data_IF_203766427155
#
_entry.id   IF_203766427155
#
_cell.length_a   1.000
_cell.length_b   1.000
_cell.length_c   1.000
_cell.angle_alpha   90.00
_cell.angle_beta   90.00
_cell.angle_gamma   90.00
#
_symmetry.space_group_name_H-M   'P 1'
#
loop_
_entity.id
_entity.type
_entity.pdbx_description
1 polymer ?
#
# COMPACT_ATOMS: atom_id res chain seq x y z
N UNK A 1 -5.83 -7.06 -1.19
CA UNK A 1 -4.57 -8.30 -1.42
C UNK A 1 -4.21 -8.30 -2.83
N UNK A 2 -3.27 -8.89 -3.29
CA UNK A 2 -3.03 -9.07 -4.89
C UNK A 2 -3.69 -10.06 -5.63
N UNK A 3 -4.39 -9.73 -6.52
CA UNK A 3 -5.06 -10.59 -7.50
C UNK A 3 -4.12 -12.13 -7.59
N UNK A 4 -4.26 -13.14 -8.13
CA UNK A 4 -4.19 -14.60 -8.43
C UNK A 4 -3.20 -14.52 -9.47
N UNK A 5 -3.54 -13.17 -10.50
CA UNK A 5 -2.53 -12.89 -11.62
C UNK A 5 -1.51 -11.97 -11.03
N UNK A 6 -1.48 -11.50 -9.75
CA UNK A 6 -0.25 -10.28 -9.58
C UNK A 6 0.18 -11.11 -8.54
N UNK A 7 -0.10 -12.34 -8.32
CA UNK A 7 0.78 -13.02 -7.10
C UNK A 7 1.66 -14.08 -8.07
N UNK A 8 0.61 -15.28 -9.28
CA UNK A 8 1.74 -15.93 -10.07
C UNK A 8 2.60 -15.38 -10.64
N UNK A 9 2.25 -13.91 -11.04
CA UNK A 9 3.29 -13.05 -11.97
C UNK A 9 4.55 -12.63 -10.74
N UNK A 10 4.15 -12.45 -9.77
CA UNK A 10 5.21 -12.12 -8.74
C UNK A 10 6.15 -13.44 -8.23
N UNK A 11 5.55 -13.83 -7.67
CA UNK A 11 6.26 -15.79 -7.90
C UNK A 11 7.68 -15.99 -8.87
N UNK A 12 7.01 -15.83 -10.52
CA UNK A 12 7.31 -16.16 -11.43
C UNK A 12 8.51 -15.30 -11.59
N UNK A 13 9.18 -13.63 -11.21
CA UNK A 13 10.34 -12.70 -12.09
C UNK A 13 10.44 -11.96 -10.40
N UNK A 14 9.96 -12.41 -9.07
CA UNK A 14 10.75 -11.65 -7.83
C UNK A 14 12.38 -12.67 -7.51
N UNK A 15 13.03 -12.16 -7.01
CA UNK A 15 14.12 -12.59 -6.07
C UNK A 15 13.44 -13.46 -5.10
N UNK A 16 13.21 -14.72 -5.30
CA UNK A 16 12.50 -15.51 -4.45
C UNK A 16 13.58 -16.22 -3.17
N UNK A 17 14.53 -16.09 -3.22
CA UNK A 17 15.80 -16.13 -2.28
C UNK A 17 16.24 -15.00 -1.70
N UNK A 18 16.09 -13.92 -1.46
CA UNK A 18 15.86 -12.76 -0.40
C UNK A 18 14.72 -12.28 -0.27
N UNK A 19 13.68 -13.30 -0.19
CA UNK A 19 12.11 -13.05 0.49
C UNK A 19 12.30 -13.92 1.94
N UNK A 20 12.18 -13.36 2.98
CA UNK A 20 12.10 -13.58 4.23
C UNK A 20 11.64 -14.92 4.47
N UNK A 21 10.59 -15.29 3.69
CA UNK A 21 9.46 -16.59 3.93
C UNK A 21 10.20 -17.58 2.55
N UNK A 22 11.23 -17.86 1.69
CA UNK A 22 11.83 -18.55 1.19
C UNK A 22 11.38 -19.87 1.25
N UNK A 23 12.12 -19.94 2.36
CA UNK A 23 11.94 -21.49 2.82
C UNK A 23 10.54 -21.80 3.44
N UNK A 24 9.68 -20.92 3.90
CA UNK A 24 8.57 -21.40 3.78
C UNK A 24 7.55 -21.60 2.96
N UNK A 25 7.84 -20.77 1.66
CA UNK A 25 7.38 -20.96 0.51
C UNK A 25 7.56 -22.37 0.04
N UNK A 26 9.03 -22.66 -0.18
CA UNK A 26 9.21 -24.14 -0.80
C UNK A 26 9.06 -25.50 -0.07
N UNK A 27 9.24 -25.14 1.39
CA UNK A 27 9.02 -26.24 2.22
C UNK A 27 7.19 -25.98 2.03
N UNK A 28 5.96 -25.49 2.06
CA UNK A 28 4.80 -25.70 1.94
C UNK A 28 4.25 -25.94 0.34
N UNK A 29 5.07 -25.84 -0.72
CA UNK A 29 5.10 -26.49 -1.81
C UNK A 29 5.43 -27.77 -1.57
N UNK A 30 6.36 -28.42 -0.95
CA UNK A 30 6.67 -29.56 -1.25
C UNK A 30 5.76 -30.45 -0.64
N UNK A 31 5.15 -29.85 1.13
CA UNK A 31 4.36 -30.73 1.55
C UNK A 31 2.94 -30.62 1.22
N UNK A 32 2.39 -29.94 0.38
CA UNK A 32 1.16 -29.71 -0.20
C UNK A 32 0.70 -30.68 -1.36
N UNK A 33 2.22 -31.54 -2.01
CA UNK A 33 1.99 -32.64 -2.52
C UNK A 33 1.97 -34.23 -1.60
N UNK A 34 2.08 -34.07 -0.61
CA UNK A 34 2.16 -34.99 0.60
C UNK A 34 1.54 -34.46 1.59
N UNK A 35 0.28 -33.92 1.27
CA UNK A 35 -0.49 -33.61 2.78
C UNK A 35 -1.11 -34.42 3.61
N UNK A 36 -0.74 -35.78 3.55
CA UNK A 36 -1.27 -36.79 4.42
C UNK A 36 0.01 -37.22 5.60
N UNK A 37 1.82 -37.08 5.04
CA UNK A 37 2.41 -37.52 5.76
C UNK A 37 3.55 -36.33 5.10
N UNK A 38 3.64 -35.27 5.45
CA UNK A 38 4.44 -34.25 5.59
C UNK A 38 6.21 -34.04 5.97
N UNK A 39 6.83 -33.90 5.16
CA UNK A 39 8.38 -33.91 5.79
C UNK A 39 8.89 -33.59 6.89
N UNK A 40 9.33 -33.29 7.76
CA UNK A 40 9.63 -32.33 8.84
C UNK A 40 10.84 -31.58 8.43
N UNK A 41 10.35 -30.00 8.35
CA UNK A 41 11.25 -29.25 8.27
C UNK A 41 11.56 -28.13 9.34
N UNK A 42 11.40 -28.76 10.20
CA UNK A 42 11.31 -27.86 11.68
C UNK A 42 12.85 -28.06 12.09
N UNK A 43 13.72 -29.16 11.82
CA UNK A 43 15.08 -29.16 11.90
C UNK A 43 15.85 -28.65 10.68
N UNK A 44 16.78 -27.53 10.89
CA UNK A 44 17.83 -27.38 10.07
C UNK A 44 18.61 -28.00 9.09
N UNK A 45 18.05 -29.28 8.94
CA UNK A 45 18.29 -30.16 8.28
C UNK A 45 18.24 -29.76 6.65
N UNK A 46 17.65 -29.08 6.00
CA UNK A 46 17.27 -29.01 4.41
C UNK A 46 17.39 -26.40 4.86
N UNK A 47 17.90 -26.71 3.42
CA UNK A 47 18.16 -25.47 3.04
C UNK A 47 17.88 -25.41 1.81
N UNK A 48 17.84 -24.34 0.89
CA UNK A 48 17.41 -23.97 -0.29
C UNK A 48 18.66 -24.25 -1.23
N UNK A 49 18.55 -25.04 -2.28
CA UNK A 49 19.56 -25.44 -3.36
C UNK A 49 19.15 -24.08 -4.65
N UNK A 50 20.43 -23.68 -4.97
CA UNK A 50 20.44 -23.00 -6.24
C UNK A 50 20.56 -24.02 -7.73
N UNK A 51 19.73 -24.91 -8.27
CA UNK A 51 19.63 -25.51 -9.53
C UNK A 51 20.79 -24.91 -10.38
N UNK A 52 20.43 -24.06 -10.93
CA UNK A 52 21.74 -22.90 -11.62
C UNK A 52 22.85 -22.18 -10.34
N UNK A 53 23.84 -22.75 -10.17
CA UNK A 53 24.97 -21.98 -9.23
C UNK A 53 25.21 -20.42 -8.93
N UNK A 54 25.39 -20.19 -7.84
CA UNK A 54 25.70 -18.54 -7.89
C UNK A 54 26.78 -18.78 -8.34
N UNK A 55 27.83 -19.47 -8.92
CA UNK A 55 29.11 -18.80 -9.38
C UNK A 55 29.17 -19.15 -10.82
N UNK A 56 27.79 -19.96 -11.17
CA UNK A 56 27.81 -20.51 -12.65
C UNK A 56 28.53 -19.77 -14.19
N UNK A 57 28.34 -18.57 -13.68
CA UNK A 57 29.19 -17.80 -14.62
C UNK A 57 30.82 -17.87 -14.66
N UNK A 58 30.97 -18.42 -13.48
CA UNK A 58 32.61 -18.92 -13.76
C UNK A 58 32.56 -20.62 -13.84
N UNK A 59 31.53 -21.38 -14.31
CA UNK A 59 32.33 -22.21 -14.73
C UNK A 59 31.81 -22.25 -16.63
N UNK A 60 32.33 -22.80 -17.35
CA UNK A 60 32.15 -23.09 -18.61
C UNK A 60 30.59 -23.95 -19.38
N UNK A 61 30.65 -24.71 -18.33
CA UNK A 61 29.20 -25.76 -18.57
C UNK A 61 28.30 -25.05 -18.19
N UNK A 62 28.21 -24.45 -17.72
CA UNK A 62 27.08 -23.28 -17.09
C UNK A 62 26.81 -22.32 -18.25
N UNK A 63 28.00 -21.90 -18.57
CA UNK A 63 28.06 -20.95 -19.86
C UNK A 63 27.14 -21.26 -21.13
N UNK A 64 27.46 -22.62 -21.22
CA UNK A 64 27.53 -23.56 -22.37
C UNK A 64 25.96 -23.65 -22.48
N UNK A 65 25.37 -24.52 -21.31
CA UNK A 65 24.02 -24.81 -20.58
C UNK A 65 23.48 -23.82 -20.91
N UNK A 66 23.37 -22.29 -20.50
CA UNK A 66 22.60 -21.04 -20.60
C UNK A 66 22.79 -19.94 -21.94
N UNK A 67 23.58 -20.68 -22.58
CA UNK A 67 23.71 -20.43 -24.32
C UNK A 67 23.96 -18.78 -24.58
N UNK A 68 24.08 -18.11 -25.55
CA UNK A 68 24.91 -17.33 -25.98
C UNK A 68 24.53 -15.73 -24.91
N UNK A 69 23.20 -15.88 -24.45
CA UNK A 69 22.77 -14.82 -23.69
C UNK A 69 23.12 -15.10 -22.27
N UNK A 70 24.29 -15.85 -21.86
CA UNK A 70 24.26 -16.52 -20.18
C UNK A 70 23.87 -15.62 -19.32
N UNK A 71 24.54 -14.47 -19.35
CA UNK A 71 24.62 -13.07 -18.39
C UNK A 71 23.47 -13.09 -18.25
N UNK A 72 22.62 -12.11 -18.94
CA UNK A 72 21.62 -11.87 -19.02
C UNK A 72 20.95 -12.73 -18.52
N UNK A 73 20.53 -13.98 -18.82
CA UNK A 73 19.64 -15.75 -18.35
C UNK A 73 20.22 -15.52 -16.60
N UNK A 74 21.65 -15.75 -16.37
CA UNK A 74 21.98 -15.62 -15.27
C UNK A 74 21.13 -14.41 -14.39
N UNK A 75 21.33 -13.53 -14.20
CA UNK A 75 20.75 -12.14 -13.47
C UNK A 75 19.59 -11.83 -13.50
N UNK A 76 18.54 -12.65 -14.75
CA UNK A 76 16.76 -12.46 -14.28
C UNK A 76 16.49 -13.56 -13.71
N UNK A 77 17.19 -15.08 -13.73
CA UNK A 77 16.74 -15.93 -13.21
C UNK A 77 17.22 -16.69 -11.99
N UNK A 78 18.60 -16.41 -11.22
CA UNK A 78 19.21 -16.77 -10.80
C UNK A 78 18.33 -17.13 -9.33
N UNK A 79 17.69 -16.16 -8.54
CA UNK A 79 16.73 -16.50 -7.52
C UNK A 79 15.71 -16.27 -7.42
N UNK A 80 15.07 -16.70 -8.99
CA UNK A 80 13.32 -16.84 -9.45
C UNK A 80 13.55 -18.42 -8.93
N UNK A 81 11.91 -18.48 -8.60
CA UNK A 81 11.33 -19.89 -7.87
C UNK A 81 11.33 -20.57 -9.07
N UNK A 82 11.76 -20.69 -10.20
CA UNK A 82 12.07 -21.83 -10.76
C UNK A 82 13.59 -22.36 -10.65
N UNK A 83 14.44 -21.77 -10.72
CA UNK A 83 15.96 -22.04 -10.12
C UNK A 83 16.03 -22.53 -8.94
N UNK A 84 15.09 -22.50 -7.62
CA UNK A 84 15.14 -22.84 -6.51
C UNK A 84 14.57 -24.51 -6.40
N UNK A 85 15.02 -25.08 -4.92
CA UNK A 85 14.70 -25.91 -4.71
C UNK A 85 15.21 -26.51 -3.29
N UNK A 86 14.76 -27.13 -2.88
CA UNK A 86 15.13 -27.98 -0.99
C UNK A 86 16.23 -29.26 -1.17
N UNK A 87 17.13 -29.04 -0.18
CA UNK A 87 17.96 -29.90 -0.41
C UNK A 87 18.10 -30.56 1.43
N UNK A 88 19.31 -31.50 1.40
CA UNK A 88 19.97 -31.70 3.02
C UNK A 88 20.94 -31.98 2.66
N UNK A 89 21.59 -31.68 1.14
CA UNK A 89 23.13 -31.95 0.94
C UNK A 89 23.69 -30.64 0.04
N UNK A 90 23.35 -29.20 0.45
CA UNK A 90 23.51 -28.24 -0.23
C UNK A 90 25.52 -28.52 -0.65
N UNK A 91 26.15 -28.58 0.76
CA UNK A 91 27.64 -28.63 0.58
C UNK A 91 27.92 -29.47 0.10
N UNK A 92 27.43 -30.64 -0.25
CA UNK A 92 28.11 -31.53 -1.19
C UNK A 92 27.55 -31.52 -2.88
N UNK A 93 26.32 -30.45 -2.97
CA UNK A 93 25.91 -30.03 -4.65
C UNK A 93 26.78 -28.57 -5.17
N UNK A 94 27.14 -27.60 -3.95
CA UNK A 94 27.61 -26.67 -4.38
C UNK A 94 27.56 -26.01 -5.54
N UNK A 95 28.86 -25.53 -5.98
CA UNK A 95 29.10 -24.87 -7.08
C UNK A 95 29.11 -25.39 -8.53
N UNK A 96 28.52 -27.27 -8.58
CA UNK A 96 28.95 -28.17 -9.42
C UNK A 96 28.11 -27.83 -10.81
N UNK A 97 28.83 -28.67 -12.07
CA UNK A 97 27.62 -28.65 -12.91
C UNK A 97 26.39 -29.01 -12.96
N UNK A 98 25.19 -28.43 -13.70
CA UNK A 98 24.41 -29.58 -13.54
C UNK A 98 24.12 -31.17 -13.65
N UNK A 99 25.01 -31.89 -14.64
CA UNK A 99 24.86 -32.88 -14.65
C UNK A 99 25.82 -33.39 -13.91
N UNK A 100 27.12 -32.87 -13.27
CA UNK A 100 27.24 -33.25 -11.90
C UNK A 100 26.39 -33.74 -10.49
N UNK A 101 25.43 -32.48 -10.18
CA UNK A 101 24.68 -32.12 -9.67
C UNK A 101 23.40 -33.27 -9.42
N UNK A 102 23.48 -33.64 -10.89
CA UNK A 102 22.13 -34.54 -10.95
C UNK A 102 22.95 -36.21 -10.51
N UNK A 103 23.96 -36.47 -10.78
CA UNK A 103 24.97 -37.50 -10.65
C UNK A 103 25.40 -37.70 -9.61
N UNK A 104 25.62 -36.80 -8.40
CA UNK A 104 26.44 -37.03 -7.23
C UNK A 104 25.67 -37.94 -6.04
N UNK A 105 26.63 -38.87 -5.42
CA UNK A 105 26.12 -40.07 -5.20
C UNK A 105 25.08 -39.71 -4.27
N UNK A 106 25.30 -38.78 -3.27
CA UNK A 106 24.64 -38.13 -1.96
C UNK A 106 23.94 -36.88 -1.99
N UNK A 107 22.81 -36.69 -2.44
CA UNK A 107 21.66 -35.95 -2.50
C UNK A 107 21.83 -35.18 -3.80
N UNK A 108 22.33 -35.88 -4.60
CA UNK A 108 22.30 -35.56 -6.27
C UNK A 108 20.73 -35.71 -6.75
N UNK A 109 20.45 -35.14 -7.57
CA UNK A 109 18.97 -35.04 -7.75
C UNK A 109 18.24 -35.95 -8.33
N UNK A 110 18.90 -36.92 -9.50
CA UNK A 110 18.89 -38.28 -9.43
C UNK A 110 18.42 -39.01 -8.42
N UNK A 111 18.58 -39.18 -6.95
CA UNK A 111 18.42 -39.63 -5.92
C UNK A 111 17.77 -38.69 -4.81
N UNK A 112 16.71 -37.37 -5.35
CA UNK A 112 16.16 -37.31 -4.78
C UNK A 112 14.90 -37.45 -4.10
N UNK A 113 13.98 -37.53 -3.16
CA UNK A 113 12.66 -37.76 -3.06
C UNK A 113 11.72 -37.16 -3.07
N UNK A 114 12.39 -35.59 -2.81
CA UNK A 114 11.41 -34.81 -2.90
C UNK A 114 10.73 -34.12 -4.26
N UNK A 115 9.18 -33.92 -4.06
CA UNK A 115 8.42 -33.87 -4.83
C UNK A 115 8.84 -32.55 -5.59
N UNK A 116 9.19 -31.92 -5.00
CA UNK A 116 9.54 -30.23 -5.50
C UNK A 116 10.63 -30.44 -6.69
N UNK A 117 11.92 -31.19 -6.33
CA UNK A 117 12.83 -31.57 -7.31
C UNK A 117 12.88 -32.19 -8.16
N UNK A 118 11.96 -33.33 -8.08
CA UNK A 118 11.62 -34.56 -8.89
C UNK A 118 11.46 -34.21 -10.80
N UNK A 119 11.54 -33.13 -11.07
CA UNK A 119 11.38 -33.04 -12.74
C UNK A 119 12.66 -32.88 -12.78
N UNK A 120 14.30 -32.72 -12.47
CA UNK A 120 15.45 -32.20 -12.54
C UNK A 120 15.25 -34.02 -12.42
N UNK A 121 15.36 -35.00 -12.32
CA UNK A 121 16.05 -36.73 -12.84
C UNK A 121 15.61 -36.76 -14.53
N UNK A 122 14.53 -36.07 -14.90
CA UNK A 122 13.83 -36.13 -16.53
C UNK A 122 14.91 -35.55 -17.26
N UNK A 123 15.68 -34.58 -16.86
CA UNK A 123 16.50 -33.38 -17.57
C UNK A 123 17.26 -33.44 -17.54
N UNK A 124 17.95 -33.29 -18.99
CA UNK A 124 19.48 -33.16 -19.28
C UNK A 124 20.09 -31.40 -19.41
N UNK A 125 18.84 -30.99 -19.38
CA UNK A 125 19.42 -29.69 -20.02
C UNK A 125 18.57 -28.31 -18.61
N UNK A 126 19.26 -27.16 -18.32
CA UNK A 126 18.69 -26.38 -17.35
C UNK A 126 19.02 -25.02 -18.03
N UNK A 127 18.17 -24.87 -18.80
CA UNK A 127 18.20 -23.54 -19.61
C UNK A 127 17.39 -22.70 -19.20
N UNK A 128 16.91 -21.13 -19.96
CA UNK A 128 16.16 -19.97 -19.96
C UNK A 128 15.07 -20.82 -19.76
N UNK A 129 14.48 -21.70 -20.55
CA UNK A 129 13.08 -22.12 -21.64
C UNK A 129 12.48 -23.18 -19.78
N UNK A 130 13.56 -24.12 -19.72
CA UNK A 130 13.02 -24.95 -18.90
C UNK A 130 13.06 -24.25 -17.20
N UNK A 131 13.78 -23.37 -16.48
CA UNK A 131 13.82 -22.54 -15.56
C UNK A 131 12.07 -21.45 -15.50
N UNK A 132 12.06 -21.27 -16.64
CA UNK A 132 10.80 -20.12 -16.47
C UNK A 132 9.18 -20.98 -16.97
N UNK A 133 9.75 -22.43 -17.17
CA UNK A 133 8.71 -23.30 -17.54
C UNK A 133 8.24 -23.64 -15.88
N UNK A 134 9.07 -24.06 -15.40
CA UNK A 134 9.63 -24.24 -13.74
C UNK A 134 8.76 -23.48 -13.31
N UNK A 135 9.42 -22.54 -13.03
CA UNK A 135 8.91 -20.76 -12.48
C UNK A 135 6.88 -20.92 -12.36
N UNK A 136 6.67 -21.30 -14.01
CA UNK A 136 5.22 -21.27 -14.14
C UNK A 136 4.40 -22.29 -13.07
N UNK A 137 4.93 -23.48 -13.15
CA UNK A 137 4.15 -25.07 -12.61
C UNK A 137 4.27 -24.89 -11.36
N UNK A 138 5.47 -23.92 -10.08
CA UNK A 138 4.98 -23.50 -8.99
C UNK A 138 4.48 -22.54 -8.72
N UNK A 139 4.13 -21.96 -9.32
CA UNK A 139 3.40 -20.40 -9.44
C UNK A 139 1.80 -21.10 -9.61
N UNK A 140 1.95 -21.87 -10.51
CA UNK A 140 0.56 -22.42 -10.32
C UNK A 140 -0.18 -23.27 -9.78
N UNK A 141 0.75 -23.77 -8.66
CA UNK A 141 1.03 -24.76 -7.47
C UNK A 141 0.77 -23.98 -6.23
N UNK A 142 1.37 -22.69 -6.27
CA UNK A 142 1.75 -21.97 -5.13
C UNK A 142 -0.07 -21.66 -4.95
N UNK A 143 -0.56 -21.34 -5.98
CA UNK A 143 -2.45 -20.61 -6.20
C UNK A 143 -3.42 -21.80 -5.85
N UNK A 144 -3.32 -22.97 -5.77
CA UNK A 144 -3.74 -23.90 -5.28
C UNK A 144 -3.63 -23.89 -3.66
N UNK A 145 -2.23 -23.85 -2.94
CA UNK A 145 -1.74 -23.56 -1.70
C UNK A 145 -1.92 -22.54 -1.21
N UNK A 146 -2.16 -21.29 -1.39
CA UNK A 146 -2.68 -20.31 -0.70
C UNK A 146 -3.47 -19.74 -2.17
N UNK A 147 -5.25 -20.15 -1.96
CA UNK A 147 -5.72 -19.54 -3.08
C UNK A 147 -6.58 -18.25 -1.88
N UNK A 148 -7.40 -17.00 -3.08
CA UNK A 148 -7.50 -16.14 -2.85
C UNK A 148 -8.66 -16.32 -2.13
N UNK A 149 -8.33 -16.02 -0.65
CA UNK A 149 -9.74 -16.08 0.42
C UNK A 149 -11.58 -15.46 -0.19
N UNK A 150 -12.32 -15.81 -0.77
CA UNK A 150 -13.53 -15.93 -0.98
C UNK A 150 -14.22 -15.87 0.56
N UNK A 151 -14.36 -14.46 0.76
CA UNK A 151 -15.24 -14.25 2.15
C UNK A 151 -16.79 -13.69 1.54
N UNK A 152 -17.69 -14.01 2.18
CA UNK A 152 -19.28 -13.95 1.53
C UNK A 152 -18.97 -11.55 2.70
N UNK A 153 -19.87 -11.21 1.87
CA UNK A 153 -20.17 -9.73 2.18
C UNK A 153 -20.13 -9.66 3.47
N UNK A 154 -21.47 -10.41 4.23
CA UNK A 154 -21.39 -10.34 5.84
C UNK A 154 -20.26 -10.67 6.32
N UNK A 155 -19.57 -11.51 6.15
CA UNK A 155 -18.14 -11.87 6.79
C UNK A 155 -16.96 -11.08 6.99
N UNK A 156 -16.67 -10.23 5.49
CA UNK A 156 -15.91 -8.93 5.39
C UNK A 156 -16.56 -7.61 6.06
N UNK A 157 -17.97 -7.57 6.32
CA UNK A 157 -18.58 -6.47 6.81
C UNK A 157 -18.23 -6.87 8.34
N UNK A 158 -18.38 -8.07 8.90
CA UNK A 158 -17.81 -8.37 10.76
C UNK A 158 -16.42 -7.98 10.72
N UNK A 159 -15.41 -8.31 9.67
CA UNK A 159 -14.14 -7.87 9.93
C UNK A 159 -13.82 -6.21 9.61
N UNK A 160 -15.11 -5.76 8.82
CA UNK A 160 -14.71 -4.39 8.85
C UNK A 160 -14.59 -3.88 10.65
N UNK A 161 -13.95 -2.64 11.25
CA UNK A 161 -13.80 -2.68 12.38
C UNK A 161 -14.97 -1.90 12.63
N UNK A 162 -15.93 -2.49 13.59
CA UNK A 162 -17.00 -1.63 14.15
C UNK A 162 -16.47 -0.69 14.90
N UNK A 163 -16.36 0.62 15.07
CA UNK A 163 -16.29 1.27 15.68
C UNK A 163 -16.39 1.25 17.10
N UNK A 164 -15.79 0.27 17.67
CA UNK A 164 -16.19 0.18 19.16
C UNK A 164 -16.94 1.73 19.75
N UNK A 165 -17.80 1.47 20.22
CA UNK A 165 -18.47 2.67 21.03
C UNK A 165 -18.15 3.58 21.84
N UNK A 166 -17.19 4.23 21.41
CA UNK A 166 -16.74 5.26 21.95
C UNK A 166 -16.52 5.83 23.21
N UNK A 167 -15.99 5.06 24.20
CA UNK A 167 -16.06 5.82 25.36
C UNK A 167 -15.85 7.26 25.82
N UNK A 168 -16.38 8.19 26.22
CA UNK A 168 -16.38 9.60 25.80
C UNK A 168 -16.21 10.01 24.96
N UNK A 169 -17.03 10.32 23.61
CA UNK A 169 -16.29 11.25 22.55
C UNK A 169 -15.75 12.01 22.37
N UNK A 170 -14.72 11.61 21.21
CA UNK A 170 -13.60 11.98 20.81
C UNK A 170 -13.56 12.42 19.66
N UNK A 171 -14.06 12.66 18.93
CA UNK A 171 -14.31 12.63 17.53
C UNK A 171 -14.97 14.14 16.87
N UNK A 172 -15.07 15.02 16.26
CA UNK A 172 -15.50 16.32 15.73
C UNK A 172 -16.18 15.95 14.06
N UNK A 173 -16.25 14.47 13.76
CA UNK A 173 -16.61 14.83 12.20
C UNK A 173 -18.04 14.89 12.21
N UNK A 174 -18.75 14.80 11.39
CA UNK A 174 -20.26 15.25 11.19
C UNK A 174 -20.95 14.98 11.73
N UNK A 175 -20.76 13.56 11.47
CA UNK A 175 -21.75 12.30 12.74
C UNK A 175 -21.77 13.24 13.83
N UNK A 176 -20.83 13.06 14.91
CA UNK A 176 -20.64 13.61 16.29
C UNK A 176 -21.05 15.34 16.17
N UNK A 177 -20.87 16.35 15.31
CA UNK A 177 -21.64 17.13 15.50
C UNK A 177 -23.37 17.19 15.48
N UNK A 178 -23.96 16.02 14.44
CA UNK A 178 -24.75 16.29 14.72
C UNK A 178 -25.69 15.89 15.78
N UNK A 179 -25.05 14.53 16.38
CA UNK A 179 -24.85 14.04 17.24
C UNK A 179 -24.78 14.93 18.76
N UNK A 180 -24.19 15.77 18.87
CA UNK A 180 -23.95 16.94 20.11
C UNK A 180 -24.84 17.84 19.81
N UNK A 181 -25.25 18.41 18.65
CA UNK A 181 -26.07 19.58 18.70
C UNK A 181 -27.60 19.16 18.06
N UNK A 182 -27.78 17.78 18.28
CA UNK A 182 -29.34 17.18 17.90
C UNK A 182 -30.03 17.58 16.97
N UNK A 183 -28.90 17.47 16.03
CA UNK A 183 -29.60 17.44 14.23
C UNK A 183 -30.20 16.39 14.13
N UNK A 184 -31.25 16.29 14.05
CA UNK A 184 -32.36 14.93 13.76
C UNK A 184 -31.34 14.34 11.88
N UNK A 185 -32.12 13.24 11.87
CA UNK A 185 -31.57 12.44 10.49
C UNK A 185 -33.58 13.26 9.64
N UNK A 186 -33.31 13.31 8.54
CA UNK A 186 -34.18 14.16 7.31
C UNK A 186 -33.90 15.74 7.52
N UNK A 187 -33.31 16.14 8.62
CA UNK A 187 -32.74 17.96 8.62
C UNK A 187 -32.10 18.21 7.37
N UNK A 188 -32.81 19.37 6.65
CA UNK A 188 -32.20 19.99 5.44
C UNK A 188 -30.79 20.73 5.19
N UNK A 189 -29.61 20.55 5.01
CA UNK A 189 -28.67 21.02 4.83
C UNK A 189 -28.72 22.38 3.74
N UNK A 190 -28.79 23.86 3.85
CA UNK A 190 -28.70 24.38 2.92
C UNK A 190 -27.40 24.92 2.23
N UNK A 191 -27.50 25.47 1.09
CA UNK A 191 -26.20 26.04 0.61
C UNK A 191 -26.86 26.95 -0.54
N UNK A 192 -25.70 28.05 -1.02
CA UNK A 192 -26.33 28.74 -2.44
C UNK A 192 -25.16 28.81 -3.32
N UNK A 193 -24.74 27.99 -4.47
CA UNK A 193 -23.74 27.92 -5.57
C UNK A 193 -24.42 29.04 -6.81
N UNK A 194 -24.15 30.08 -6.63
CA UNK A 194 -24.17 31.46 -7.54
C UNK A 194 -25.66 31.64 -7.38
N UNK A 195 -26.51 31.70 -8.16
CA UNK A 195 -28.16 31.79 -7.87
C UNK A 195 -29.12 30.68 -7.53
N UNK A 196 -28.28 29.63 -7.20
CA UNK A 196 -28.72 28.31 -7.13
C UNK A 196 -28.97 28.22 -6.09
N UNK A 197 -30.02 27.90 -5.43
CA UNK A 197 -30.13 27.22 -3.32
C UNK A 197 -30.09 25.71 -3.78
N UNK A 198 -28.89 25.12 -2.86
CA UNK A 198 -28.82 23.95 -3.19
C UNK A 198 -29.40 22.96 -1.74
N UNK A 199 -29.45 22.35 -1.56
CA UNK A 199 -30.36 21.26 -0.31
C UNK A 199 -29.78 19.68 -0.61
N UNK A 200 -29.27 19.22 0.45
CA UNK A 200 -28.75 18.13 1.34
C UNK A 200 -29.74 17.70 2.49
N UNK A 201 -29.81 16.09 2.53
CA UNK A 201 -30.44 16.06 3.24
C UNK A 201 -29.70 14.95 4.44
N UNK A 202 -29.35 15.28 5.76
CA UNK A 202 -28.91 14.64 6.91
C UNK A 202 -29.58 12.93 6.70
N UNK A 203 -28.61 12.00 6.32
CA UNK A 203 -29.66 10.59 6.62
C UNK A 203 -29.29 9.95 7.97
N UNK A 204 -30.25 9.21 8.15
CA UNK A 204 -30.16 7.87 9.43
C UNK A 204 -28.89 7.79 10.10
N UNK A 205 -27.28 7.18 8.79
CA UNK A 205 -26.68 7.11 9.35
C UNK A 205 -25.80 8.44 9.80
N UNK A 206 -26.07 9.81 9.82
CA UNK A 206 -25.59 10.97 9.76
C UNK A 206 -24.58 11.17 8.50
N UNK A 207 -24.69 10.41 7.21
CA UNK A 207 -24.08 11.61 6.15
C UNK A 207 -25.02 12.47 5.93
N UNK A 208 -24.29 13.34 4.23
CA UNK A 208 -25.12 14.38 4.19
C UNK A 208 -25.69 13.76 2.34
N UNK A 209 -26.97 13.34 2.13
CA UNK A 209 -27.01 13.06 0.83
C UNK A 209 -27.67 14.08 0.08
N UNK A 210 -26.89 14.38 -1.27
CA UNK A 210 -27.02 15.54 -2.09
C UNK A 210 -28.22 14.84 -3.13
N UNK A 211 -28.54 16.14 -4.29
CA UNK A 211 -29.84 16.26 -4.99
C UNK A 211 -29.44 15.04 -5.73
N UNK A 212 -28.40 14.77 -6.00
CA UNK A 212 -28.08 14.00 -6.90
C UNK A 212 -28.30 12.02 -6.76
N UNK A 213 -28.16 11.84 -5.28
CA UNK A 213 -28.44 11.07 -4.41
C UNK A 213 -26.96 10.23 -4.23
N UNK A 214 -26.07 10.92 -4.04
CA UNK A 214 -24.47 10.64 -3.71
C UNK A 214 -24.87 11.02 -2.14
N UNK A 215 -24.21 9.80 -0.99
CA UNK A 215 -24.39 10.07 -0.14
C UNK A 215 -22.57 10.45 0.98
N UNK A 216 -22.13 11.45 1.19
CA UNK A 216 -21.05 11.75 1.83
C UNK A 216 -20.99 11.75 3.30
N UNK A 217 -20.22 11.60 3.77
CA UNK A 217 -19.78 11.84 5.30
C UNK A 217 -19.02 13.30 5.58
N UNK A 218 -18.19 13.54 5.25
CA UNK A 218 -17.26 14.71 4.87
C UNK A 218 -18.64 16.04 4.31
N UNK A 219 -18.67 16.90 5.11
CA UNK A 219 -19.35 18.26 5.00
C UNK A 219 -18.61 18.70 3.30
N UNK A 220 -17.20 18.86 3.46
CA UNK A 220 -16.01 19.06 3.11
C UNK A 220 -16.22 18.74 1.26
N UNK A 221 -16.29 17.82 1.05
CA UNK A 221 -16.23 16.81 0.09
C UNK A 221 -17.74 16.88 -0.22
N UNK A 222 -18.95 16.81 0.09
CA UNK A 222 -20.64 17.04 -0.03
C UNK A 222 -20.64 18.02 -0.69
N UNK A 223 -19.93 19.76 0.10
CA UNK A 223 -19.50 20.57 -1.05
C UNK A 223 -18.84 20.60 -2.00
N UNK A 224 -17.89 20.13 -2.23
CA UNK A 224 -16.95 19.90 -3.06
C UNK A 224 -17.55 19.37 -4.41
N UNK A 225 -18.19 18.27 -4.08
CA UNK A 225 -19.26 17.37 -5.02
C UNK A 225 -20.47 18.04 -5.82
N UNK A 226 -20.87 18.97 -4.71
CA UNK A 226 -21.86 20.27 -5.61
C UNK A 226 -21.28 20.77 -6.58
N UNK A 227 -19.96 21.74 -6.13
CA UNK A 227 -19.32 22.07 -6.92
C UNK A 227 -18.96 21.58 -8.13
N UNK A 228 -18.52 20.43 -8.17
CA UNK A 228 -18.36 19.16 -9.71
C UNK A 228 -19.60 19.37 -10.47
N UNK A 229 -21.22 18.88 -9.39
CA UNK A 229 -22.27 19.00 -10.37
C UNK A 229 -22.76 19.85 -10.80
N UNK A 230 -22.21 21.82 -10.24
CA UNK A 230 -22.85 22.21 -10.70
C UNK A 230 -22.25 23.27 -11.99
N UNK A 231 -20.69 23.40 -11.26
CA UNK A 231 -19.79 23.74 -12.85
C UNK A 231 -19.22 22.69 -12.83
N UNK A 232 -19.31 21.53 -13.53
CA UNK A 232 -18.16 20.79 -14.22
C UNK A 232 -17.25 20.79 -14.10
N UNK A 233 -16.80 21.12 -12.88
CA UNK A 233 -14.81 21.24 -12.59
C UNK A 233 -14.87 20.98 -10.73
N UNK A 234 -13.16 20.18 -10.67
CA UNK A 234 -13.15 19.71 -9.11
C UNK A 234 -13.07 21.17 -8.69
N UNK A 235 -13.50 22.02 -8.01
CA UNK A 235 -13.26 22.75 -6.69
C UNK A 235 -13.77 22.43 -5.26
N UNK A 236 -12.21 22.75 -4.89
CA UNK A 236 -12.13 22.39 -3.17
C UNK A 236 -13.28 23.68 -2.53
N UNK A 237 -14.45 22.97 -1.32
CA UNK A 237 -14.33 23.73 -0.47
C UNK A 237 -14.76 23.26 1.04
N UNK A 238 -14.72 24.43 1.94
CA UNK A 238 -14.58 24.26 3.37
C UNK A 238 -16.32 24.12 3.35
N UNK A 239 -16.63 22.99 3.69
CA UNK A 239 -17.92 22.22 3.94
C UNK A 239 -18.89 22.95 5.22
N UNK A 240 -18.32 23.41 6.30
CA UNK A 240 -18.70 23.82 7.40
C UNK A 240 -19.12 25.23 7.26
N UNK A 241 -18.33 26.02 6.51
CA UNK A 241 -19.11 27.32 5.76
C UNK A 241 -20.02 27.32 4.77
N UNK A 242 -19.85 26.08 3.63
CA UNK A 242 -20.65 26.07 2.89
C UNK A 242 -22.04 25.69 3.60
N UNK A 243 -22.34 24.70 4.08
CA UNK A 243 -23.87 24.05 4.48
C UNK A 243 -24.40 24.89 5.63
N UNK A 244 -25.45 25.64 5.68
CA UNK A 244 -26.35 25.95 6.90
C UNK A 244 -27.43 24.60 7.04
N UNK A 245 -27.59 24.73 8.65
CA UNK A 245 -28.85 23.18 9.09
C UNK A 245 -30.08 24.00 8.74
N UNK A 246 -30.51 23.67 7.83
CA UNK A 246 -32.51 24.51 7.69
C UNK A 246 -32.36 25.91 6.86
N UNK A 247 -33.18 26.36 5.95
CA UNK A 247 -33.25 27.58 5.25
C UNK A 247 -32.83 28.62 6.24
N UNK A 248 -33.18 29.04 7.58
CA UNK A 248 -32.47 29.88 8.89
C UNK A 248 -31.54 29.95 9.62
N UNK A 249 -30.74 28.56 9.33
CA UNK A 249 -30.43 28.13 10.80
C UNK A 249 -28.59 28.59 10.89
N UNK A 250 -28.30 28.32 11.78
CA UNK A 250 -26.79 28.26 11.77
C UNK A 250 -25.65 27.56 10.90
N UNK A 251 -24.60 28.33 10.08
CA UNK A 251 -23.77 27.18 9.61
C UNK A 251 -23.15 26.44 10.93
N UNK A 252 -22.78 24.72 9.38
CA UNK A 252 -22.30 24.01 10.37
C UNK A 252 -20.84 24.17 11.23
N UNK A 253 -20.40 25.46 10.53
CA UNK A 253 -18.92 26.06 11.37
C UNK A 253 -19.59 26.50 12.79
N UNK A 254 -20.35 27.41 12.65
CA UNK A 254 -20.79 28.11 13.98
C UNK A 254 -21.51 26.89 15.06
N UNK A 255 -21.97 25.56 14.32
CA UNK A 255 -22.63 24.18 15.29
C UNK A 255 -21.19 23.45 16.06
N UNK A 256 -20.32 23.32 14.79
CA UNK A 256 -19.11 22.65 15.23
C UNK A 256 -17.98 23.14 15.83
N UNK A 257 -18.18 24.70 15.98
CA UNK A 257 -17.23 25.38 17.16
C UNK A 257 -18.23 25.14 18.82
N UNK A 258 -19.47 25.56 18.79
CA UNK A 258 -19.83 25.28 19.91
C UNK A 258 -19.86 23.57 20.72
N UNK A 259 -20.10 22.86 19.85
CA UNK A 259 -19.80 21.36 20.21
C UNK A 259 -18.01 21.52 20.75
N UNK A 260 -17.47 22.18 20.07
CA UNK A 260 -15.64 21.70 20.09
C UNK A 260 -15.47 22.72 21.60
N UNK A 261 -16.67 23.93 21.91
CA UNK A 261 -16.23 24.35 23.23
C UNK A 261 -16.68 23.60 24.46
N UNK A 262 -17.59 22.71 24.03
CA UNK A 262 -18.00 21.51 25.54
C UNK A 262 -17.08 20.46 25.35
N UNK A 263 -16.37 19.96 24.53
CA UNK A 263 -15.21 18.95 24.91
C UNK A 263 -14.16 19.85 25.69
N UNK A 264 -13.93 19.14 27.24
CA UNK A 264 -13.10 19.00 27.82
C UNK A 264 -11.86 18.53 27.12
N UNK A 265 -10.45 19.77 26.68
CA UNK A 265 -9.29 19.19 26.79
C UNK A 265 -8.96 17.91 25.40
N UNK A 266 -9.88 18.33 24.30
CA UNK A 266 -9.41 17.35 23.38
C UNK A 266 -8.26 17.10 22.75
N UNK A 267 -8.20 16.27 22.52
CA UNK A 267 -6.61 15.34 21.12
C UNK A 267 -7.31 16.37 19.95
N UNK A 268 -6.38 17.53 19.51
CA UNK A 268 -6.84 18.10 18.04
C UNK A 268 -5.93 17.22 16.86
N UNK A 269 -5.07 16.61 17.72
CA UNK A 269 -4.27 15.35 16.66
C UNK A 269 -5.31 14.12 16.11
N UNK A 270 -5.65 13.53 17.01
CA UNK A 270 -7.00 12.64 17.14
C UNK A 270 -7.77 13.16 15.97
N UNK A 271 -8.52 14.27 16.39
CA UNK A 271 -9.35 14.92 15.67
C UNK A 271 -9.01 15.15 14.58
N UNK A 272 -8.05 15.85 14.05
CA UNK A 272 -7.78 16.02 12.72
C UNK A 272 -7.35 14.98 12.28
N UNK A 273 -6.94 13.75 12.31
CA UNK A 273 -6.34 12.31 11.39
C UNK A 273 -7.66 12.01 11.19
N UNK A 274 -8.95 11.54 12.55
CA UNK A 274 -10.12 11.66 12.17
C UNK A 274 -10.72 11.73 11.22
N UNK A 275 -10.68 13.19 10.80
CA UNK A 275 -11.35 13.91 9.82
C UNK A 275 -10.90 13.62 8.15
N UNK A 276 -9.88 13.47 8.15
CA UNK A 276 -8.25 13.36 6.97
C UNK A 276 -8.82 12.19 6.18
N UNK A 277 -8.99 10.96 7.08
CA UNK A 277 -8.97 9.59 6.83
C UNK A 277 -10.61 9.36 5.83
N UNK A 278 -11.95 10.34 7.33
CA UNK A 278 -13.10 9.98 6.17
C UNK A 278 -12.66 10.95 5.23
N UNK A 279 -12.27 11.92 4.70
CA UNK A 279 -12.29 13.27 3.49
C UNK A 279 -11.19 11.87 2.36
N UNK A 280 -10.22 10.83 2.79
CA UNK A 280 -9.75 10.30 2.04
C UNK A 280 -10.42 9.18 1.35
N UNK A 281 -11.37 8.35 2.57
CA UNK A 281 -12.15 7.03 2.15
C UNK A 281 -13.30 7.84 0.71
N UNK A 282 -13.41 8.72 0.98
CA UNK A 282 -14.72 9.53 -0.15
C UNK A 282 -13.54 10.15 -1.40
N UNK A 283 -12.63 10.12 -1.87
CA UNK A 283 -11.77 9.90 -2.79
C UNK A 283 -11.26 8.73 -3.37
N UNK A 284 -12.03 8.51 -5.04
CA UNK A 284 -11.97 6.82 -5.01
C UNK A 284 -10.11 6.87 -5.66
N UNK A 285 -9.86 8.08 -6.33
CA UNK A 285 -7.97 7.98 -6.91
C UNK A 285 -7.41 7.90 -5.42
N UNK A 286 -7.59 8.33 -4.33
CA UNK A 286 -6.78 8.36 -3.24
C UNK A 286 -7.02 6.43 -2.44
N UNK A 287 -8.45 5.87 -2.42
CA UNK A 287 -8.46 4.49 -2.48
C UNK A 287 -8.39 3.51 -3.51
N UNK A 288 -7.94 4.43 -4.77
CA UNK A 288 -7.21 3.25 -5.61
C UNK A 288 -6.17 3.55 -5.36
N UNK A 289 -5.52 4.00 -4.71
CA UNK A 289 -3.58 4.37 -4.17
C UNK A 289 -3.81 3.66 -3.12
N UNK A 290 -4.19 3.96 -1.62
CA UNK A 290 -3.34 3.77 -0.55
C UNK A 290 -3.72 2.85 0.69
N UNK A 291 -4.80 2.01 0.68
CA UNK A 291 -6.32 2.45 -0.30
C UNK A 291 -7.26 3.12 1.09
N UNK A 292 -8.55 2.24 0.80
CA UNK A 292 -9.70 3.13 2.15
C UNK A 292 -9.14 3.05 3.71
N UNK A 293 -8.55 4.66 4.31
CA UNK A 293 -8.10 4.51 5.50
C UNK A 293 -9.30 4.67 6.65
N UNK A 294 -10.66 5.10 6.47
CA UNK A 294 -11.92 4.72 7.39
C UNK A 294 -11.96 3.88 8.52
N UNK A 295 -11.26 2.72 8.35
CA UNK A 295 -11.27 1.49 9.46
C UNK A 295 -9.57 1.40 9.82
N UNK A 296 -8.80 2.78 10.14
CA UNK A 296 -8.02 2.56 10.63
C UNK A 296 -7.83 3.08 12.13
N UNK A 297 -6.89 2.80 13.15
CA UNK A 297 -7.47 3.07 14.32
C UNK A 297 -6.62 4.15 14.87
N UNK A 298 -7.11 5.02 15.62
CA UNK A 298 -6.96 6.12 16.28
C UNK A 298 -5.48 6.70 16.45
N UNK A 299 -5.34 7.64 15.83
CA UNK A 299 -3.72 8.58 15.45
C UNK A 299 -3.63 9.70 16.50
N UNK A 300 -2.83 9.76 17.46
CA UNK A 300 -2.48 10.87 18.02
C UNK A 300 -1.44 11.44 18.09
N UNK A 301 -0.19 10.98 16.83
CA UNK A 301 0.69 11.05 16.38
C UNK A 301 0.98 12.43 15.32
N UNK A 302 1.92 12.86 15.07
CA UNK A 302 2.13 14.01 14.24
C UNK A 302 2.22 13.19 12.59
N UNK A 303 2.14 12.32 12.50
CA UNK A 303 2.19 11.79 11.07
C UNK A 303 1.35 10.40 11.02
N UNK A 304 1.15 10.19 9.75
CA UNK A 304 0.32 9.46 8.83
C UNK A 304 0.96 8.56 7.86
N UNK A 305 1.42 7.80 8.01
CA UNK A 305 2.04 6.65 6.78
C UNK A 305 0.72 5.81 5.91
N UNK A 306 1.34 5.99 4.47
CA UNK A 306 0.77 5.26 3.62
C UNK A 306 1.22 4.33 2.69
N UNK A 307 0.99 3.23 2.44
CA UNK A 307 1.31 2.48 1.87
C UNK A 307 1.47 2.28 0.33
N UNK A 308 2.89 2.15 -0.25
CA UNK A 308 3.08 2.22 -1.83
C UNK A 308 3.06 1.21 -2.75
N UNK A 309 2.88 0.13 -1.58
CA UNK A 309 3.02 -1.76 -2.45
C UNK A 309 4.63 -1.61 -2.68
N UNK A 310 5.38 -0.96 -2.34
CA UNK A 310 7.06 -0.93 -2.87
C UNK A 310 7.61 -1.31 -1.04
N UNK A 311 8.94 -1.67 -1.15
CA UNK A 311 9.89 -2.13 -0.20
C UNK A 311 10.50 -1.23 -0.25
N UNK A 312 11.03 -0.20 0.90
CA UNK A 312 12.01 0.58 0.88
C UNK A 312 11.56 1.90 1.00
N UNK A 313 10.69 2.08 1.01
CA UNK A 313 10.07 3.70 0.70
C UNK A 313 8.97 3.78 1.27
N UNK A 314 8.26 4.45 2.05
CA UNK A 314 7.34 4.66 2.48
C UNK A 314 6.73 6.28 2.36
N UNK A 315 5.28 6.64 1.45
CA UNK A 315 4.78 7.87 1.87
C UNK A 315 4.08 8.31 2.89
N UNK A 316 4.30 9.46 3.57
CA UNK A 316 3.62 10.32 5.11
C UNK A 316 3.46 11.17 4.86
N UNK A 317 2.05 11.65 5.39
CA UNK A 317 1.35 13.20 5.92
C UNK A 317 1.93 13.34 6.90
N UNK A 318 2.34 14.90 7.11
CA UNK A 318 2.16 15.46 8.32
C UNK A 318 0.93 16.37 9.22
N UNK A 319 1.41 16.15 10.61
CA UNK A 319 0.30 17.58 10.89
C UNK A 319 0.66 17.94 12.34
N UNK A 320 2.30 19.09 12.20
CA UNK A 320 2.51 19.74 12.95
C UNK A 320 2.06 20.74 13.61
N UNK A 321 1.26 20.37 14.36
CA UNK A 321 -0.20 21.43 15.31
C UNK A 321 0.74 22.83 15.54
N UNK A 322 2.16 22.20 16.63
CA UNK A 322 2.62 23.11 17.48
C UNK A 322 3.95 23.87 16.76
N UNK A 323 4.08 23.41 15.18
CA UNK A 323 4.90 24.27 14.50
C UNK A 323 4.79 25.10 13.34
N UNK A 324 3.02 24.80 13.50
CA UNK A 324 2.42 25.92 12.39
C UNK A 324 2.71 25.25 10.87
N UNK A 325 2.78 23.87 10.72
CA UNK A 325 2.63 23.34 9.33
C UNK A 325 1.94 22.03 8.90
N UNK A 326 1.27 21.48 8.05
CA UNK A 326 1.55 20.30 7.25
C UNK A 326 2.55 19.96 6.11
N UNK A 327 2.72 18.59 6.33
CA UNK A 327 3.46 18.39 4.99
C UNK A 327 3.00 17.04 4.65
N UNK A 328 3.91 16.47 3.04
CA UNK A 328 4.38 14.86 2.80
C UNK A 328 5.30 14.33 2.24
N UNK A 329 5.31 13.32 2.48
CA UNK A 329 7.20 13.19 2.48
C UNK A 329 7.27 11.61 1.70
N UNK A 330 7.97 11.28 1.02
CA UNK A 330 8.98 9.90 0.91
C UNK A 330 10.25 9.17 1.64
N UNK A 331 10.13 8.63 2.52
CA UNK A 331 10.93 8.32 3.69
C UNK A 331 11.71 6.53 3.14
N UNK A 332 13.05 6.84 3.24
CA UNK A 332 13.67 5.85 2.63
C UNK A 332 14.46 4.96 3.29
N UNK A 333 14.30 3.59 3.87
CA UNK A 333 15.31 2.73 4.22
C UNK A 333 15.80 2.25 3.49
N UNK A 334 15.70 2.35 1.91
CA UNK A 334 16.90 1.44 0.93
C UNK A 334 17.55 2.70 0.37
N UNK A 335 18.79 2.91 -0.03
CA UNK A 335 19.65 3.67 -0.10
C UNK A 335 19.98 3.98 -1.57
N UNK A 336 19.45 2.90 -2.32
CA UNK A 336 19.89 3.32 -3.69
C UNK A 336 18.43 3.42 -4.41
N UNK A 337 17.34 3.17 -3.62
CA UNK A 337 15.98 3.60 -4.26
C UNK A 337 16.28 4.69 -4.13
N UNK A 338 16.72 5.56 -3.01
CA UNK A 338 17.20 6.83 -3.02
C UNK A 338 18.42 7.46 -3.64
N UNK A 339 19.01 7.55 -4.06
CA UNK A 339 20.16 7.77 -5.14
C UNK A 339 19.55 7.73 -6.51
N UNK A 340 18.78 6.49 -6.62
CA UNK A 340 17.69 6.85 -7.79
C UNK A 340 16.50 7.46 -8.06
N UNK A 341 16.00 8.33 -7.30
CA UNK A 341 15.28 9.61 -6.91
C UNK A 341 15.73 10.63 -6.84
N UNK A 342 17.28 10.65 -6.26
CA UNK A 342 17.82 11.61 -6.49
C UNK A 342 18.54 12.11 -7.87
N UNK A 343 19.13 11.10 -8.10
CA UNK A 343 19.26 11.02 -10.10
C UNK A 343 18.30 11.50 -10.77
N UNK A 344 17.12 11.64 -10.45
CA UNK A 344 15.93 12.62 -11.41
C UNK A 344 15.17 13.72 -10.40
N UNK A 345 16.42 14.33 -9.66
CA UNK A 345 15.87 15.55 -8.78
C UNK A 345 15.01 16.77 -9.40
N UNK A 346 15.72 16.96 -10.90
CA UNK A 346 14.70 17.98 -12.05
C UNK A 346 13.21 17.73 -12.02
N UNK A 347 12.98 16.20 -12.67
CA UNK A 347 11.70 15.76 -13.26
C UNK A 347 10.73 15.85 -11.65
N UNK A 348 11.73 15.13 -10.64
CA UNK A 348 10.96 15.16 -9.32
C UNK A 348 10.42 17.08 -8.42
N UNK A 349 11.27 17.65 -8.84
CA UNK A 349 10.86 18.69 -8.43
C UNK A 349 10.02 19.68 -9.42
N UNK A 350 9.85 19.51 -10.70
CA UNK A 350 8.78 19.34 -11.77
C UNK A 350 7.28 19.09 -11.85
N UNK A 351 7.53 17.35 -10.91
CA UNK A 351 6.32 17.22 -10.39
C UNK A 351 5.52 17.57 -9.12
N UNK A 352 6.38 18.39 -8.45
CA UNK A 352 6.20 19.47 -7.24
C UNK A 352 5.68 20.82 -7.03
N UNK A 353 6.68 21.32 -8.24
CA UNK A 353 6.42 22.81 -8.47
C UNK A 353 5.31 23.22 -8.01
N UNK A 354 4.27 23.04 -8.46
CA UNK A 354 2.50 23.50 -8.48
C UNK A 354 1.87 22.74 -7.31
N UNK A 355 2.47 22.20 -6.35
CA UNK A 355 1.69 21.69 -5.23
C UNK A 355 1.49 22.81 -3.88
N UNK A 356 2.56 24.29 -4.32
CA UNK A 356 2.11 25.12 -2.99
C UNK A 356 2.77 24.69 -1.71
N UNK A 357 4.41 24.89 -1.27
CA UNK A 357 4.86 24.40 -0.20
C UNK A 357 6.24 24.43 -0.60
N UNK A 358 7.57 24.08 0.55
CA UNK A 358 8.79 23.99 0.51
C UNK A 358 8.84 22.75 0.06
N UNK A 359 10.09 23.09 -1.37
CA UNK A 359 10.77 21.21 -1.07
C UNK A 359 11.55 21.04 -0.44
N UNK A 360 11.82 20.05 0.59
CA UNK A 360 12.91 19.80 0.80
C UNK A 360 14.04 18.12 0.38
N UNK A 361 15.02 17.87 0.16
CA UNK A 361 15.70 17.47 0.03
C UNK A 361 16.95 16.85 0.90
N UNK A 362 16.92 15.42 1.58
CA UNK A 362 17.89 15.07 2.58
C UNK A 362 19.44 14.56 1.95
N UNK A 363 20.26 14.80 2.70
CA UNK A 363 21.12 14.23 2.09
C UNK A 363 21.66 13.13 1.74
N UNK A 364 22.01 11.95 1.18
CA UNK A 364 22.05 10.62 0.59
C UNK A 364 22.86 9.92 1.77
N UNK A 365 23.95 10.33 2.50
CA UNK A 365 24.86 10.68 3.51
C UNK A 365 24.07 10.50 4.52
N UNK A 366 22.86 11.18 4.70
CA UNK A 366 22.20 10.80 6.45
C UNK A 366 21.21 9.77 6.49
N UNK A 367 21.10 10.18 7.74
CA UNK A 367 20.47 8.80 8.74
C UNK A 367 18.87 8.38 7.98
N UNK A 368 18.42 9.59 7.84
CA UNK A 368 17.24 10.11 7.05
C UNK A 368 16.91 9.88 5.87
N UNK A 369 16.52 9.27 5.25
CA UNK A 369 16.79 9.74 3.38
C UNK A 369 15.16 10.33 2.93
N UNK A 370 15.29 11.36 2.84
CA UNK A 370 13.75 12.02 2.77
C UNK A 370 13.41 13.06 1.69
N UNK A 371 12.26 12.89 0.87
CA UNK A 371 12.10 13.55 0.23
C UNK A 371 10.37 14.68 0.50
N UNK A 372 10.55 15.72 1.00
CA UNK A 372 9.53 16.53 1.83
C UNK A 372 9.33 17.46 0.95
N UNK A 373 7.75 17.63 0.68
CA UNK A 373 7.63 19.19 0.79
C UNK A 373 6.57 19.45 2.05
N UNK A 374 6.72 20.64 2.61
CA UNK A 374 6.54 21.80 3.71
C UNK A 374 5.65 22.73 3.52
N UNK A 375 4.57 22.83 3.84
CA UNK A 375 3.81 23.96 3.47
C UNK A 375 3.25 24.89 5.03
N UNK A 376 3.61 25.66 5.40
CA UNK A 376 3.16 26.87 6.75
C UNK A 376 2.38 26.89 6.28
N UNK A 377 1.22 26.96 7.22
CA UNK A 377 -0.03 27.12 6.94
C UNK A 377 -0.61 27.40 8.70
N UNK A 378 -1.91 28.01 9.15
CA UNK A 378 -3.08 28.27 10.18
C UNK A 378 -3.06 26.67 10.01
N UNK A 379 -2.78 26.15 10.54
CA UNK A 379 -3.17 24.57 11.53
C UNK A 379 -4.11 24.53 12.46
N UNK A 380 -5.08 25.68 12.70
CA UNK A 380 -6.29 25.45 13.42
C UNK A 380 -7.13 24.68 12.77
N UNK A 381 -8.42 24.84 13.71
CA UNK A 381 -9.55 23.38 13.25
C UNK A 381 -10.04 24.15 11.87
N UNK A 382 -10.15 25.37 11.75
CA UNK A 382 -11.02 25.79 10.75
C UNK A 382 -10.53 25.92 9.56
N UNK A 383 -8.97 25.37 8.96
CA UNK A 383 -8.34 25.37 7.64
C UNK A 383 -8.29 23.94 7.89
N UNK A 384 -8.53 22.99 8.52
CA UNK A 384 -8.61 21.60 7.99
C UNK A 384 -8.84 21.22 6.76
N UNK A 385 -9.89 21.53 6.44
CA UNK A 385 -10.40 20.59 5.18
C UNK A 385 -9.72 21.28 4.08
N UNK A 386 -8.98 22.39 4.01
CA UNK A 386 -8.06 23.14 3.09
C UNK A 386 -6.82 22.39 3.64
N UNK A 387 -6.52 21.92 4.15
CA UNK A 387 -5.44 21.17 4.35
C UNK A 387 -5.65 19.48 3.68
N UNK A 388 -7.05 19.00 4.27
CA UNK A 388 -6.42 17.44 3.99
C UNK A 388 -6.76 17.91 2.27
N UNK A 389 -7.44 18.72 1.51
CA UNK A 389 -7.29 19.04 0.15
C UNK A 389 -5.90 18.79 -0.55
N UNK A 390 -5.10 19.74 0.36
CA UNK A 390 -3.56 19.61 0.43
C UNK A 390 -2.59 18.39 0.37
N UNK A 391 -3.18 17.74 1.32
CA UNK A 391 -2.45 16.72 1.53
C UNK A 391 -2.82 15.50 1.19
N UNK A 392 -4.10 15.35 0.41
CA UNK A 392 -4.65 14.13 -0.51
C UNK A 392 -3.49 15.01 -2.04
N UNK A 393 -3.81 15.44 -1.99
CA UNK A 393 -2.90 16.34 -3.48
C UNK A 393 -1.06 15.72 -3.40
N UNK A 394 -0.45 16.32 -2.48
CA UNK A 394 0.43 15.96 -2.21
C UNK A 394 1.16 13.74 -2.13
N UNK A 395 0.38 13.26 -1.34
CA UNK A 395 0.16 12.02 -1.10
C UNK A 395 0.60 11.45 -2.81
N UNK A 396 -0.59 11.91 -3.26
CA UNK A 396 -1.15 11.37 -4.20
C UNK A 396 0.55 11.44 -5.64
N UNK A 397 0.23 12.94 -5.71
CA UNK A 397 1.98 13.85 -6.06
C UNK A 397 3.26 12.64 -5.81
N UNK A 398 3.17 12.28 -4.69
CA UNK A 398 4.52 11.65 -3.78
C UNK A 398 4.32 10.17 -4.26
N UNK A 399 2.92 9.15 -4.36
CA UNK A 399 2.64 7.95 -4.92
C UNK A 399 3.50 7.91 -6.83
N UNK A 400 3.26 9.13 -7.55
CA UNK A 400 3.96 9.22 -8.58
C UNK A 400 5.22 9.48 -8.84
N UNK A 401 5.61 10.08 -8.02
CA UNK A 401 6.90 10.25 -7.85
C UNK A 401 7.91 8.96 -7.23
N UNK A 402 7.22 8.56 -6.18
CA UNK A 402 7.57 6.51 -6.04
C UNK A 402 7.44 6.39 -7.59
N UNK A 403 6.44 6.37 -8.21
CA UNK A 403 6.88 5.41 -9.70
C UNK A 403 7.71 5.47 -10.09
N UNK A 404 8.09 6.33 -10.10
CA UNK A 404 9.52 6.66 -11.36
C UNK A 404 10.19 5.47 -11.20
N UNK A 405 10.58 5.13 -9.65
CA UNK A 405 11.31 3.93 -9.25
C UNK A 405 11.01 2.94 -9.80
N UNK A 406 9.84 2.60 -9.99
CA UNK A 406 9.32 0.99 -11.09
C UNK A 406 9.92 0.58 -12.07
N UNK A 407 10.95 1.63 -12.91
CA UNK A 407 11.58 1.43 -13.58
C UNK A 407 12.81 0.69 -13.45
N UNK A 408 13.42 0.32 -12.06
CA UNK A 408 14.58 -0.29 -11.69
C UNK A 408 14.51 -1.82 -10.99
N UNK A 409 12.99 -1.86 -11.52
CA UNK A 409 12.56 -3.55 -10.87
C UNK A 409 12.41 -3.99 -11.99
#
# INVERSE_FOLDING_TARGET
MPSDAEFERALRTRDCYAFKRDLYLLTNLESSWNAKDPPDFSGSTFSIEHIMSQNALASAEWREMLGDDCERVYEELINTLGNLTLTAYNPELSDAPFAEKKAHLKGGFDQDYLVISKELHDLDVWNEDVIRARAKRLAERALKVWPFPELSADVVASYKPVKKAAPAMKSMTFRAVCTMAEIAPGTELVASEGDRAVVATVTDDYGIRLFNGDVLNSPSRAATRVKELVTGKYVTANGWRYWRVGESGPLLYDVRAKCLAEVTNPDLKSLFWDGFYDYCAERQDFVSAYADPSGRAENNGWYATFGLGMRGVHATAYFAQRDGWVGVNLWFTDASLYEGLVARREEVDAMLADLGGTVSWHEPSEKTRELQVRLDADVSSEHWDELYGWLVTGLLRMRSVAGLLSAYN
#
